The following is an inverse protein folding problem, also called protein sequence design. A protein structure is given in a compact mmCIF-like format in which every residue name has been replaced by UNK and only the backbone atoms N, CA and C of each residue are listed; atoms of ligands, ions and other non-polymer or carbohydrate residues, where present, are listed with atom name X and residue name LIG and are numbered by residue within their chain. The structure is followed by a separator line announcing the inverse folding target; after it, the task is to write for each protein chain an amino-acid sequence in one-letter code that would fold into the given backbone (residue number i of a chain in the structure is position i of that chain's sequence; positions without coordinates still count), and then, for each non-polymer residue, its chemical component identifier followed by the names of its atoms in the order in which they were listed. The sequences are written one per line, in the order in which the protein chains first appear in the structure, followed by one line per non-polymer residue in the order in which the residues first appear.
data_IF_109067223215
#
_entry.id   IF_109067223215
#
_cell.length_a   1.000
_cell.length_b   1.000
_cell.length_c   1.000
_cell.angle_alpha   90.00
_cell.angle_beta   90.00
_cell.angle_gamma   90.00
#
_symmetry.space_group_name_H-M   'P 1'
#
loop_
_entity.id
_entity.type
_entity.pdbx_description
1 polymer ?
#
# COMPACT_ATOMS: atom_id res chain seq x y z
N UNK A 1 13.99 1.81 -12.67
CA UNK A 1 12.91 2.15 -13.13
C UNK A 1 12.33 3.01 -12.20
N UNK A 2 11.66 4.17 -12.03
CA UNK A 2 11.78 4.92 -11.11
C UNK A 2 10.30 4.62 -10.22
N UNK A 3 10.32 4.73 -8.65
CA UNK A 3 8.97 4.56 -7.73
C UNK A 3 8.48 6.15 -8.25
N UNK A 4 7.78 6.53 -8.74
CA UNK A 4 7.09 7.56 -8.49
C UNK A 4 5.71 8.11 -7.55
N UNK A 5 5.60 9.27 -6.86
CA UNK A 5 4.62 8.84 -6.10
C UNK A 5 3.52 9.56 -6.83
N UNK A 6 2.24 8.57 -7.01
CA UNK A 6 1.27 8.35 -8.02
C UNK A 6 0.13 8.45 -7.13
N UNK A 7 -0.59 9.77 -6.85
CA UNK A 7 -1.92 10.15 -6.42
C UNK A 7 -3.00 9.51 -6.75
N UNK A 8 -3.83 8.99 -6.16
CA UNK A 8 -4.47 10.21 -5.08
C UNK A 8 -3.65 10.10 -3.81
N UNK A 9 -4.23 11.43 -3.03
CA UNK A 9 -3.85 11.73 -2.07
C UNK A 9 -5.22 11.21 -1.14
N UNK A 10 -4.80 10.98 -0.23
CA UNK A 10 -6.54 10.47 0.66
C UNK A 10 -6.11 11.54 2.24
N UNK A 11 -7.35 12.42 2.43
CA UNK A 11 -7.41 13.23 3.45
C UNK A 11 -8.15 12.23 4.31
N UNK A 12 -7.56 12.08 5.51
CA UNK A 12 -7.57 11.02 6.83
C UNK A 12 -8.89 12.33 7.36
N UNK A 13 -10.36 12.32 7.95
CA UNK A 13 -10.21 13.39 8.85
C UNK A 13 -11.15 12.65 10.14
N UNK A 14 -11.19 13.25 11.24
CA UNK A 14 -12.00 12.53 12.33
C UNK A 14 -13.42 12.82 12.04
N UNK A 15 -14.29 12.08 12.97
CA UNK A 15 -15.59 12.70 13.11
C UNK A 15 -16.14 13.72 13.26
N UNK A 16 -15.00 15.04 13.77
CA UNK A 16 -15.41 16.31 13.53
C UNK A 16 -15.05 16.84 12.37
N UNK A 17 -14.64 16.35 11.43
CA UNK A 17 -14.27 16.99 10.22
C UNK A 17 -13.00 17.65 9.72
N UNK A 18 -12.18 17.57 10.91
CA UNK A 18 -10.74 17.96 11.54
C UNK A 18 -9.68 16.95 10.52
N UNK A 19 -8.91 17.41 9.55
CA UNK A 19 -7.75 16.60 8.93
C UNK A 19 -6.79 16.05 9.88
N UNK A 20 -6.67 15.07 10.28
CA UNK A 20 -5.80 14.48 10.80
C UNK A 20 -4.29 14.00 10.26
N UNK A 21 -4.88 13.09 9.13
CA UNK A 21 -3.83 12.44 8.45
C UNK A 21 -3.78 12.73 6.80
N UNK A 22 -2.54 12.64 6.25
CA UNK A 22 -2.53 12.21 4.87
C UNK A 22 -2.16 11.06 4.16
N UNK A 23 -2.49 10.27 3.59
CA UNK A 23 -1.99 9.56 3.08
C UNK A 23 -1.69 9.65 1.36
N UNK A 24 -0.59 8.41 0.66
CA UNK A 24 -0.55 8.68 -0.50
C UNK A 24 0.01 7.32 -0.95
N UNK A 25 -0.23 6.57 -1.85
CA UNK A 25 0.26 5.42 -2.65
C UNK A 25 1.43 5.70 -3.44
N UNK A 26 2.44 4.96 -2.99
CA UNK A 26 3.68 4.79 -4.01
C UNK A 26 3.88 3.38 -4.86
N UNK A 27 3.94 3.01 -6.09
CA UNK A 27 3.52 2.29 -6.54
C UNK A 27 4.32 1.82 -8.16
N UNK A 28 4.65 0.75 -8.77
CA UNK A 28 5.59 0.61 -9.42
C UNK A 28 4.58 0.42 -10.66
N UNK A 29 5.15 1.59 -11.74
CA UNK A 29 4.63 2.27 -12.99
C UNK A 29 4.39 0.48 -13.65
N UNK A 30 5.32 -0.06 -13.91
CA UNK A 30 5.46 -1.66 -14.33
C UNK A 30 4.11 -2.57 -14.02
N UNK A 31 4.16 -2.75 -12.72
CA UNK A 31 3.44 -3.80 -11.90
C UNK A 31 1.49 -3.16 -12.33
N UNK A 32 1.49 -1.47 -12.61
CA UNK A 32 0.11 -0.66 -12.33
C UNK A 32 -0.49 -1.57 -14.60
N UNK A 33 0.57 -1.76 -15.17
CA UNK A 33 0.50 -1.72 -17.00
C UNK A 33 0.11 -3.58 -16.61
N UNK A 34 1.05 -4.05 -16.49
CA UNK A 34 0.61 -5.31 -16.40
C UNK A 34 -0.31 -6.47 -14.79
N UNK A 35 0.10 -5.67 -14.14
CA UNK A 35 -1.19 -6.34 -12.88
C UNK A 35 -1.51 -5.71 -12.03
N UNK A 36 -3.17 -5.86 -12.59
CA UNK A 36 -3.67 -4.45 -12.36
C UNK A 36 -4.51 -5.30 -10.86
N UNK A 37 -5.23 -5.74 -10.53
CA UNK A 37 -5.49 -6.60 -9.03
C UNK A 37 -4.71 -6.69 -7.88
N UNK A 38 -3.43 -7.23 -8.39
CA UNK A 38 -2.64 -7.68 -7.09
C UNK A 38 -1.30 -7.21 -6.89
N UNK A 39 -1.25 -6.07 -7.35
CA UNK A 39 0.02 -5.42 -7.41
C UNK A 39 0.82 -5.12 -5.78
N UNK A 40 2.07 -5.17 -5.86
CA UNK A 40 2.65 -4.16 -4.82
C UNK A 40 2.13 -2.85 -4.82
N UNK A 41 1.77 -2.30 -3.37
CA UNK A 41 1.98 -0.93 -3.25
C UNK A 41 2.77 -0.36 -1.84
N UNK A 42 3.20 0.44 -1.91
CA UNK A 42 3.14 1.18 -0.71
C UNK A 42 2.43 2.11 -0.59
N UNK A 43 1.53 2.27 0.73
CA UNK A 43 0.77 3.52 1.51
C UNK A 43 1.68 4.20 2.30
N UNK A 44 2.06 5.62 2.30
CA UNK A 44 2.20 6.24 3.19
C UNK A 44 1.61 7.37 4.02
N UNK A 45 1.19 7.34 5.31
CA UNK A 45 0.43 7.91 5.74
C UNK A 45 1.39 9.23 6.77
N UNK A 46 0.81 10.43 6.75
CA UNK A 46 1.71 11.43 7.08
C UNK A 46 0.98 12.38 8.01
N UNK A 47 1.74 12.79 8.71
CA UNK A 47 0.66 13.32 9.91
C UNK A 47 0.76 15.28 9.33
N UNK A 48 0.56 15.96 10.10
CA UNK A 48 0.15 17.24 9.50
C UNK A 48 1.73 18.08 9.65
N UNK A 49 2.68 17.53 9.72
CA UNK A 49 4.15 18.12 9.36
C UNK A 49 4.73 17.48 8.30
N UNK A 50 3.95 16.35 7.41
CA UNK A 50 4.36 15.67 6.20
C UNK A 50 5.47 14.89 6.69
N UNK A 51 5.27 14.38 7.84
CA UNK A 51 6.19 13.45 8.28
C UNK A 51 5.56 12.10 8.44
N UNK A 52 6.22 11.37 7.49
CA UNK A 52 5.94 9.91 7.42
C UNK A 52 5.88 8.83 9.13
N UNK A 53 4.35 8.86 9.17
CA UNK A 53 3.89 8.30 10.62
C UNK A 53 3.55 6.51 10.33
N UNK A 54 3.11 6.28 9.61
CA UNK A 54 2.84 4.88 9.55
C UNK A 54 3.20 4.41 7.72
N UNK A 55 3.55 3.34 7.84
CA UNK A 55 4.10 2.98 6.42
C UNK A 55 2.90 1.20 6.14
N UNK A 56 2.25 1.40 5.02
CA UNK A 56 2.24 0.09 4.87
C UNK A 56 2.34 -0.73 3.84
N UNK A 57 2.94 -1.13 3.74
CA UNK A 57 3.18 -2.44 2.44
C UNK A 57 2.96 -3.53 2.51
N UNK A 58 2.54 -3.88 0.85
CA UNK A 58 2.07 -4.66 0.49
C UNK A 58 3.27 -5.64 -0.49
N UNK A 59 3.66 -6.86 0.03
CA UNK A 59 4.35 -7.56 -1.27
C UNK A 59 3.77 -8.00 -2.17
N UNK A 60 4.41 -8.39 -2.95
CA UNK A 60 4.04 -8.74 -4.59
C UNK A 60 4.37 -10.38 -4.21
N UNK A 61 2.91 -11.10 -3.83
CA UNK A 61 2.97 -12.39 -3.23
C UNK A 61 3.47 -13.20 -5.13
N UNK A 62 4.34 -13.59 -5.28
CA UNK A 62 4.68 -14.07 -6.85
C UNK A 62 4.14 -15.61 -7.18
N UNK A 63 2.75 -15.83 -7.08
CA UNK A 63 2.22 -17.37 -7.53
C UNK A 63 3.36 -17.36 -8.97
N UNK A 64 3.99 -18.39 -8.54
CA UNK A 64 4.69 -19.05 -9.84
C UNK A 64 4.48 -18.96 -10.74
N UNK A 65 4.26 -18.84 -12.56
CA UNK A 65 4.30 -18.72 -13.44
C UNK A 65 3.31 -18.01 -14.69
N UNK A 66 3.35 -16.74 -14.07
CA UNK A 66 2.41 -15.87 -15.14
C UNK A 66 2.94 -14.34 -14.87
N UNK A 67 3.47 -13.79 -16.01
CA UNK A 67 4.02 -12.15 -16.12
C UNK A 67 3.13 -11.33 -15.58
N UNK A 68 1.70 -11.14 -15.97
CA UNK A 68 0.74 -10.55 -16.47
C UNK A 68 -0.86 -10.62 -15.83
N UNK A 69 -1.37 -11.59 -15.01
CA UNK A 69 -2.24 -12.38 -14.64
C UNK A 69 -2.89 -12.13 -13.42
N UNK A 70 -4.13 -11.55 -13.50
CA UNK A 70 -5.25 -11.34 -13.01
C UNK A 70 -6.06 -12.13 -12.42
N UNK A 71 -5.65 -13.14 -12.03
CA UNK A 71 -6.06 -14.27 -11.57
C UNK A 71 -5.61 -15.66 -10.87
N UNK A 72 -4.84 -14.97 -9.46
CA UNK A 72 -5.08 -16.00 -8.84
C UNK A 72 -5.78 -16.01 -7.81
N UNK A 73 -7.03 -16.93 -8.39
CA UNK A 73 -8.11 -17.60 -7.13
C UNK A 73 -7.02 -18.26 -6.27
N UNK A 74 -6.61 -17.43 -5.31
CA UNK A 74 -5.94 -17.78 -3.80
C UNK A 74 -5.01 -17.40 -3.20
N UNK A 75 -4.24 -16.20 -3.98
CA UNK A 75 -3.39 -15.84 -2.85
C UNK A 75 -3.79 -14.58 -1.94
N UNK A 76 -3.69 -15.38 -0.72
CA UNK A 76 -3.91 -14.36 0.57
C UNK A 76 -3.30 -13.39 0.76
N UNK A 77 -4.11 -12.45 0.10
CA UNK A 77 -3.24 -10.72 0.23
C UNK A 77 -2.91 -10.25 1.96
N UNK A 78 -1.82 -10.13 2.03
CA UNK A 78 -1.13 -9.45 3.34
C UNK A 78 -0.58 -8.27 3.50
N UNK A 79 -0.63 -7.76 4.26
CA UNK A 79 -0.05 -6.32 4.30
C UNK A 79 1.03 -6.01 5.94
N UNK A 80 1.98 -5.47 5.55
CA UNK A 80 2.76 -5.18 7.07
C UNK A 80 2.46 -3.83 7.33
N UNK A 81 2.02 -3.32 8.66
CA UNK A 81 2.21 -2.01 9.10
C UNK A 81 3.37 -1.62 9.80
N UNK A 82 4.00 -0.69 9.61
CA UNK A 82 4.83 -0.52 10.38
C UNK A 82 4.49 1.48 11.21
N UNK A 83 5.13 1.10 12.29
CA UNK A 83 4.88 2.99 12.69
C UNK A 83 5.91 3.08 14.13
N UNK A 84 7.13 3.65 13.85
CA UNK A 84 7.19 4.81 12.75
C UNK A 84 7.89 3.79 11.45
N UNK A 85 8.11 4.52 10.60
CA UNK A 85 8.69 3.63 9.38
C UNK A 85 10.14 2.77 9.46
N UNK A 86 10.13 1.63 9.63
CA UNK A 86 11.65 0.81 10.00
C UNK A 86 10.94 -0.13 11.09
N UNK A 87 10.14 -0.25 12.16
CA UNK A 87 9.22 -0.57 13.02
C UNK A 87 8.11 -1.70 12.93
N UNK A 88 8.10 -2.61 12.46
CA UNK A 88 6.67 -3.67 11.84
C UNK A 88 6.01 -3.15 13.61
N UNK A 89 4.80 -2.88 13.28
CA UNK A 89 3.55 -2.78 14.73
C UNK A 89 2.62 -4.36 14.59
N UNK A 90 2.70 -4.30 13.35
CA UNK A 90 1.51 -6.14 12.91
C UNK A 90 1.59 -5.98 11.48
N UNK A 91 0.69 -7.17 11.39
CA UNK A 91 0.60 -7.63 9.62
C UNK A 91 -0.86 -8.36 9.90
N UNK A 92 -1.49 -7.50 8.61
CA UNK A 92 -3.06 -7.41 8.14
C UNK A 92 -2.96 -8.96 6.90
N UNK A 93 -3.90 -9.40 7.17
CA UNK A 93 -4.18 -10.86 5.87
C UNK A 93 -5.74 -11.17 5.90
N UNK A 94 -5.82 -10.81 4.26
CA UNK A 94 -7.46 -11.19 4.19
C UNK A 94 -7.68 -12.68 4.61
N UNK A 95 -9.07 -12.68 5.35
CA UNK A 95 -9.54 -13.53 5.62
C UNK A 95 -10.44 -14.03 4.72
N UNK A 96 -10.72 -14.91 4.13
CA UNK A 96 -11.94 -15.71 3.35
C UNK A 96 -13.49 -16.44 4.02
#
# INVERSE_FOLDING_TARGET
LTNLPMRPKYGIFNNRGEHIFSAFEESDLFQRICCTNEREFTMHVLDNNSRELIRVHRELQSCSGCCCCGSCEGCMQQVTVECPPGQIIGIVQQEY
#
